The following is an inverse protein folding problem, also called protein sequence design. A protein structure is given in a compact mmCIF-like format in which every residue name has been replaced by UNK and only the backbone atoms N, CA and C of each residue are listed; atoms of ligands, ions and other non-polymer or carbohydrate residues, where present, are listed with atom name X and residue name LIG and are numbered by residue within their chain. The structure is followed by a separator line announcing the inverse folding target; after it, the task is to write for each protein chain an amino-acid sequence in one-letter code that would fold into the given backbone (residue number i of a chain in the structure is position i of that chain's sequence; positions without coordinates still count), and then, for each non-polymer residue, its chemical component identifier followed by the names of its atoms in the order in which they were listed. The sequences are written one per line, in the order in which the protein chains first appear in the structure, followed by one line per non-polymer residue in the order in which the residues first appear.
data_IF_132709025006
#
_entry.id   IF_132709025006
#
_cell.length_a   1.000
_cell.length_b   1.000
_cell.length_c   1.000
_cell.angle_alpha   90.00
_cell.angle_beta   90.00
_cell.angle_gamma   90.00
#
_symmetry.space_group_name_H-M   'P 1'
#
loop_
_entity.id
_entity.type
_entity.pdbx_description
1 polymer ?
#
# COMPACT_ATOMS: atom_id res chain seq x y z
N UNK A 1 4.63 -10.75 42.56
CA UNK A 1 4.69 -10.31 41.21
C UNK A 1 5.78 -9.35 40.85
N UNK A 2 6.07 -9.83 39.79
CA UNK A 2 7.61 -8.92 38.61
C UNK A 2 7.09 -9.36 37.21
N UNK A 3 7.04 -8.09 36.39
CA UNK A 3 6.86 -8.22 35.29
C UNK A 3 7.37 -9.12 34.38
N UNK A 4 6.05 -9.66 33.18
CA UNK A 4 6.48 -10.59 32.12
C UNK A 4 5.71 -9.66 30.95
N UNK A 5 6.10 -8.55 30.70
CA UNK A 5 5.86 -7.66 29.62
C UNK A 5 7.20 -7.32 28.43
N UNK A 6 8.46 -7.89 28.54
CA UNK A 6 9.59 -7.07 28.08
C UNK A 6 9.88 -8.46 27.30
N UNK A 7 9.43 -9.37 27.45
CA UNK A 7 10.54 -10.30 26.29
C UNK A 7 9.61 -10.84 25.02
N UNK A 8 8.69 -10.06 24.11
CA UNK A 8 8.02 -10.27 23.09
C UNK A 8 8.53 -9.47 21.97
N UNK A 9 8.54 -8.32 22.58
CA UNK A 9 9.13 -6.93 21.37
C UNK A 9 10.45 -7.41 20.77
N UNK A 10 11.22 -7.91 21.73
CA UNK A 10 12.81 -8.03 21.72
C UNK A 10 12.69 -9.10 20.52
N UNK A 11 12.37 -10.39 20.50
CA UNK A 11 11.95 -11.61 19.44
C UNK A 11 11.64 -10.87 18.37
N UNK A 12 10.79 -10.15 17.70
CA UNK A 12 10.05 -9.27 16.92
C UNK A 12 10.77 -8.71 16.37
N UNK A 13 11.99 -7.69 17.07
CA UNK A 13 13.20 -6.97 16.70
C UNK A 13 14.20 -7.57 16.64
N UNK A 14 14.20 -9.18 16.53
CA UNK A 14 15.65 -9.94 16.34
C UNK A 14 15.11 -11.27 15.13
N UNK A 15 13.83 -10.77 14.56
CA UNK A 15 13.67 -12.13 13.37
C UNK A 15 14.26 -11.04 12.03
N UNK A 16 13.42 -9.92 12.16
CA UNK A 16 13.88 -9.13 11.50
C UNK A 16 15.03 -8.12 10.74
N UNK A 17 15.57 -8.39 12.11
CA UNK A 17 17.50 -8.35 11.85
C UNK A 17 18.20 -9.53 11.36
N UNK A 18 17.60 -10.81 11.55
CA UNK A 18 18.12 -11.44 10.68
C UNK A 18 17.96 -11.93 9.54
N UNK A 19 16.52 -11.60 9.32
CA UNK A 19 16.45 -11.27 7.52
C UNK A 19 17.46 -10.11 6.92
N UNK A 20 18.34 -9.12 7.25
CA UNK A 20 19.22 -8.33 6.32
C UNK A 20 20.49 -8.95 6.50
N UNK A 21 20.66 -10.23 6.75
CA UNK A 21 22.59 -10.96 6.58
C UNK A 21 22.60 -12.22 5.55
N UNK A 22 20.89 -12.71 5.41
CA UNK A 22 21.55 -13.84 4.23
C UNK A 22 21.23 -13.64 2.57
N UNK A 23 21.93 -14.03 2.06
CA UNK A 23 22.11 -14.09 0.60
C UNK A 23 20.66 -14.76 -0.16
N UNK A 24 20.28 -13.91 -0.91
CA UNK A 24 19.03 -14.68 -2.14
C UNK A 24 18.82 -15.64 -2.34
N UNK A 25 17.57 -16.19 -1.53
CA UNK A 25 16.98 -16.79 -1.61
C UNK A 25 15.45 -16.03 -1.57
N UNK A 26 14.55 -16.02 -2.44
CA UNK A 26 12.79 -15.37 -2.64
C UNK A 26 12.31 -16.37 -1.10
N UNK A 27 12.83 -16.14 -0.02
CA UNK A 27 11.98 -16.56 1.00
C UNK A 27 10.26 -16.72 1.15
N UNK A 28 9.14 -16.96 0.95
CA UNK A 28 8.13 -16.80 1.22
C UNK A 28 8.12 -17.23 2.28
N UNK A 29 7.74 -16.82 3.22
CA UNK A 29 6.71 -17.09 4.34
C UNK A 29 5.40 -16.44 5.10
N UNK A 30 4.83 -17.85 5.39
CA UNK A 30 3.74 -18.11 5.79
C UNK A 30 3.78 -17.17 7.35
N UNK A 31 3.03 -15.96 8.05
CA UNK A 31 3.23 -15.80 9.28
C UNK A 31 2.18 -16.58 9.88
N UNK A 32 2.31 -16.22 10.96
CA UNK A 32 1.32 -17.20 12.13
C UNK A 32 1.31 -16.98 13.29
N UNK A 33 0.13 -17.29 14.05
CA UNK A 33 0.02 -17.03 15.32
C UNK A 33 -0.52 -14.90 15.12
N UNK A 34 -0.01 -14.65 16.67
CA UNK A 34 0.25 -13.63 16.69
C UNK A 34 0.54 -12.22 15.97
N UNK A 35 1.45 -12.66 15.34
CA UNK A 35 2.72 -11.94 14.29
C UNK A 35 1.04 -11.66 13.15
N UNK A 36 0.79 -12.59 12.92
CA UNK A 36 0.00 -12.56 11.76
C UNK A 36 -1.28 -11.19 11.83
N UNK A 37 -2.21 -11.67 13.18
CA UNK A 37 -2.87 -10.88 13.38
C UNK A 37 -2.68 -9.63 14.15
N UNK A 38 -1.66 -8.77 14.38
CA UNK A 38 -0.25 -8.21 14.61
C UNK A 38 -0.77 -7.27 12.92
N UNK A 39 -0.18 -7.25 12.20
CA UNK A 39 0.24 -7.05 10.78
C UNK A 39 -1.44 -6.79 10.10
N UNK A 40 -2.25 -7.75 9.82
CA UNK A 40 -3.73 -7.64 9.75
C UNK A 40 -4.47 -6.48 10.40
N UNK A 41 -4.21 -6.08 11.80
CA UNK A 41 -4.46 -4.90 12.10
C UNK A 41 -3.76 -3.70 12.00
N UNK A 42 -2.33 -3.74 12.38
CA UNK A 42 -1.18 -2.48 11.68
C UNK A 42 -1.93 -2.25 10.41
N UNK A 43 -2.15 -2.91 9.39
CA UNK A 43 -2.27 -2.26 8.33
C UNK A 43 -3.50 -2.58 7.95
N UNK A 44 -4.43 -2.61 8.71
CA UNK A 44 -6.05 -2.69 8.28
C UNK A 44 -7.31 -3.43 6.88
N UNK A 45 -5.78 -4.95 6.90
CA UNK A 45 -6.00 -5.62 6.65
C UNK A 45 -6.99 -6.77 5.88
N UNK A 46 -7.91 -6.37 7.08
CA UNK A 46 -9.35 -7.41 7.06
C UNK A 46 -10.45 -6.19 7.23
N UNK A 47 -10.37 -5.14 6.82
CA UNK A 47 -10.83 -4.01 6.68
C UNK A 47 -11.45 -3.64 5.24
N UNK A 48 -12.83 -3.63 5.04
CA UNK A 48 -12.96 -2.93 3.53
C UNK A 48 -11.89 -1.55 3.45
N UNK A 49 -11.94 -1.11 2.16
CA UNK A 49 -11.08 0.38 2.39
C UNK A 49 -12.13 1.42 1.21
N UNK A 50 -12.39 2.48 1.24
CA UNK A 50 -12.61 3.92 0.76
C UNK A 50 -11.92 4.29 0.04
N UNK A 51 -11.77 4.90 -1.28
CA UNK A 51 -10.81 5.53 -2.01
C UNK A 51 -11.54 7.04 -1.55
N UNK A 52 -10.60 7.60 -0.93
CA UNK A 52 -10.44 9.23 -1.05
C UNK A 52 -9.26 9.68 -1.79
N UNK A 53 -9.59 10.30 -3.41
CA UNK A 53 -8.39 10.85 -3.96
C UNK A 53 -7.46 9.74 -4.66
N UNK A 54 -6.01 9.94 -4.05
CA UNK A 54 -5.14 8.89 -3.95
C UNK A 54 -4.74 8.10 -2.76
N UNK A 55 -5.65 8.16 -1.98
CA UNK A 55 -5.41 7.42 -0.32
C UNK A 55 -6.64 6.63 -0.18
N UNK A 56 -6.23 5.06 0.27
CA UNK A 56 -6.98 4.61 1.03
C UNK A 56 -7.38 4.63 2.37
N UNK A 57 -8.57 4.62 2.77
CA UNK A 57 -9.08 4.77 4.18
C UNK A 57 -9.70 3.18 5.08
N UNK A 58 -9.34 2.90 5.73
CA UNK A 58 -10.01 2.31 6.24
C UNK A 58 -11.38 2.15 6.73
N UNK A 59 -12.59 0.95 6.47
CA UNK A 59 -13.87 1.18 6.69
C UNK A 59 -14.03 0.18 8.08
N UNK A 60 -14.86 -0.62 7.82
CA UNK A 60 -15.30 -1.88 9.10
C UNK A 60 -14.79 -3.20 8.38
N UNK A 61 -14.74 -3.91 9.22
CA UNK A 61 -14.23 -5.22 9.29
C UNK A 61 -15.31 -6.08 8.37
N UNK A 62 -14.50 -6.63 7.50
CA UNK A 62 -15.49 -7.23 6.44
C UNK A 62 -14.41 -8.85 6.37
N UNK A 63 -13.05 -8.87 6.53
CA UNK A 63 -12.48 -10.17 6.62
C UNK A 63 -12.53 -10.81 7.97
N UNK A 64 -12.37 -11.86 8.25
CA UNK A 64 -11.94 -12.54 9.39
C UNK A 64 -10.17 -12.68 9.58
N UNK A 65 -10.02 -12.97 10.25
CA UNK A 65 -8.73 -13.50 10.61
C UNK A 65 -8.12 -14.73 9.74
N UNK A 66 -8.60 -15.37 9.78
CA UNK A 66 -8.78 -17.25 9.69
C UNK A 66 -8.14 -17.80 8.17
N UNK A 67 -8.12 -16.77 7.18
CA UNK A 67 -6.89 -16.64 6.48
C UNK A 67 -5.68 -16.57 6.24
N UNK A 68 -4.84 -17.02 5.13
CA UNK A 68 -3.18 -17.24 4.98
C UNK A 68 -2.59 -16.01 4.94
N UNK A 69 -1.84 -15.13 5.89
CA UNK A 69 -1.06 -14.00 5.58
C UNK A 69 0.48 -14.72 5.08
N UNK A 70 0.80 -14.20 3.63
CA UNK A 70 2.15 -14.13 3.13
C UNK A 70 3.45 -13.39 3.11
N UNK A 71 4.55 -13.45 3.42
CA UNK A 71 5.37 -12.05 3.10
C UNK A 71 6.45 -12.77 2.12
N UNK A 72 6.64 -11.69 1.51
CA UNK A 72 7.79 -12.01 0.66
C UNK A 72 8.88 -11.16 0.45
N UNK A 73 10.07 -11.19 1.21
CA UNK A 73 11.27 -9.73 0.53
C UNK A 73 11.60 -8.98 -0.56
N UNK A 74 11.66 -8.34 -0.39
CA UNK A 74 11.58 -7.43 -1.71
C UNK A 74 12.87 -6.28 -1.86
N UNK A 75 13.65 -6.84 -2.49
CA UNK A 75 14.88 -5.95 -2.84
C UNK A 75 14.89 -4.79 -4.03
N UNK A 76 13.83 -4.65 -5.29
CA UNK A 76 14.03 -3.93 -6.09
C UNK A 76 13.26 -3.09 -5.62
N UNK A 77 13.89 -1.78 -5.70
CA UNK A 77 13.57 -0.75 -5.67
C UNK A 77 12.71 0.31 -6.97
N UNK A 78 11.46 0.60 -7.00
CA UNK A 78 10.66 1.28 -8.08
C UNK A 78 10.92 2.48 -8.40
N UNK A 79 11.16 3.15 -9.49
CA UNK A 79 11.22 5.05 -10.02
C UNK A 79 10.27 5.10 -10.58
N UNK A 80 9.25 5.87 -10.48
CA UNK A 80 7.80 5.69 -11.63
C UNK A 80 7.64 7.23 -11.07
N UNK A 81 7.16 8.20 -11.99
CA UNK A 81 6.11 9.21 -12.01
C UNK A 81 4.88 8.52 -11.79
N UNK A 82 4.04 9.47 -10.71
CA UNK A 82 2.95 9.28 -10.17
C UNK A 82 1.77 9.79 -11.16
N UNK A 83 1.73 8.33 -12.19
CA UNK A 83 0.70 8.92 -12.95
C UNK A 83 -0.41 8.04 -12.45
N UNK A 84 -1.08 7.81 -11.96
CA UNK A 84 -2.44 6.53 -11.77
C UNK A 84 -2.97 6.76 -12.71
N UNK A 85 -2.97 5.37 -13.30
CA UNK A 85 -3.53 4.59 -14.58
C UNK A 85 -4.82 4.78 -14.11
N UNK A 86 -5.60 6.10 -14.82
CA UNK A 86 -6.70 5.63 -14.69
C UNK A 86 -7.63 4.71 -15.20
N UNK A 87 -7.09 3.86 -15.28
CA UNK A 87 -7.73 2.37 -16.89
C UNK A 87 -7.79 1.36 -15.82
N UNK A 88 -7.47 1.73 -14.51
CA UNK A 88 -7.65 0.39 -14.02
C UNK A 88 -8.63 0.23 -12.67
N UNK A 89 -9.21 1.26 -11.91
CA UNK A 89 -9.98 1.59 -10.76
C UNK A 89 -11.00 2.26 -10.43
N UNK A 90 -11.22 2.83 -11.67
CA UNK A 90 -12.64 3.77 -11.30
C UNK A 90 -13.85 3.47 -12.19
N UNK A 91 -15.11 3.15 -12.10
CA UNK A 91 -16.16 3.89 -12.17
C UNK A 91 -16.31 4.90 -12.08
N UNK A 92 -16.27 5.77 -13.24
CA UNK A 92 -16.97 7.23 -13.95
C UNK A 92 -17.97 7.80 -13.27
N UNK A 93 -18.50 7.60 -12.02
CA UNK A 93 -19.44 8.10 -10.90
C UNK A 93 -18.59 8.57 -10.03
N UNK A 94 -17.57 8.47 -9.54
CA UNK A 94 -16.96 8.89 -8.33
C UNK A 94 -16.12 9.92 -8.24
N UNK A 95 -15.25 10.46 -9.67
CA UNK A 95 -14.76 11.57 -10.06
C UNK A 95 -15.39 13.00 -10.31
N UNK A 96 -16.24 13.67 -9.43
CA UNK A 96 -17.11 14.53 -9.62
C UNK A 96 -16.54 15.22 -8.16
N UNK A 97 -15.65 15.47 -7.61
CA UNK A 97 -15.39 16.16 -6.11
C UNK A 97 -14.03 16.40 -5.51
N UNK A 98 -12.84 15.70 -6.94
CA UNK A 98 -11.48 15.95 -6.20
C UNK A 98 -10.47 17.13 -7.19
N UNK A 99 -10.47 18.44 -6.54
CA UNK A 99 -9.98 19.17 -7.17
C UNK A 99 -8.48 19.32 -6.35
N UNK A 100 -7.75 18.30 -6.81
CA UNK A 100 -6.12 17.79 -5.69
C UNK A 100 -5.94 16.55 -7.00
N UNK A 101 -5.59 16.94 -8.36
CA UNK A 101 -4.35 16.32 -8.95
C UNK A 101 -3.37 16.87 -8.45
N UNK A 102 -2.44 16.05 -7.38
CA UNK A 102 -1.73 16.00 -7.00
C UNK A 102 -0.41 16.27 -7.91
N UNK A 103 0.42 17.73 -7.92
CA UNK A 103 1.38 17.72 -8.82
C UNK A 103 2.29 16.53 -9.29
N UNK A 104 2.82 16.45 -10.89
CA UNK A 104 3.47 15.24 -11.20
C UNK A 104 4.85 15.30 -10.54
N UNK A 105 4.73 14.41 -9.11
CA UNK A 105 5.68 14.16 -8.33
C UNK A 105 5.97 12.82 -8.48
N UNK A 106 7.64 12.66 -8.82
CA UNK A 106 8.22 11.21 -9.15
C UNK A 106 8.15 10.71 -7.15
N UNK A 107 7.80 9.47 -7.98
CA UNK A 107 7.89 8.54 -6.47
C UNK A 107 8.84 7.77 -6.53
N UNK A 108 9.57 7.18 -5.57
CA UNK A 108 11.16 6.49 -5.33
C UNK A 108 10.16 5.44 -4.14
N UNK A 109 9.78 4.27 -4.60
CA UNK A 109 9.55 3.04 -3.62
C UNK A 109 10.68 2.30 -3.37
N UNK A 110 11.16 2.43 -2.21
CA UNK A 110 11.75 1.35 -1.49
C UNK A 110 11.27 0.35 -0.81
N UNK A 111 11.11 -0.72 -1.44
CA UNK A 111 9.97 -1.70 -0.78
C UNK A 111 11.31 -3.08 -0.01
N UNK A 112 10.83 -3.49 1.45
CA UNK A 112 11.20 -4.15 2.22
C UNK A 112 10.22 -5.60 2.19
N UNK A 113 9.06 -5.19 1.97
CA UNK A 113 8.34 -6.67 2.08
C UNK A 113 7.25 -6.55 1.46
N UNK A 114 6.62 -7.52 0.64
CA UNK A 114 5.34 -7.51 0.53
C UNK A 114 4.81 -8.53 1.15
N UNK A 115 3.49 -8.51 1.41
CA UNK A 115 2.57 -9.19 2.01
C UNK A 115 0.84 -9.19 0.99
N UNK A 116 1.22 -10.64 1.32
CA UNK A 116 0.08 -11.23 0.35
C UNK A 116 -1.26 -11.84 1.60
N UNK A 117 -2.40 -11.22 1.72
CA UNK A 117 -3.42 -11.73 2.57
C UNK A 117 -4.30 -12.73 1.49
N UNK A 118 -4.39 -14.39 1.33
CA UNK A 118 -5.02 -15.12 0.48
C UNK A 118 -6.36 -15.79 1.47
N UNK A 119 -6.79 -17.04 0.74
CA UNK A 119 -7.96 -17.19 1.37
C UNK A 119 -8.80 -17.13 2.31
N UNK A 120 -9.39 -15.62 2.02
CA UNK A 120 -9.67 -14.80 3.18
C UNK A 120 -11.01 -15.07 3.23
N UNK A 121 -11.21 -14.92 4.39
CA UNK A 121 -12.73 -15.87 5.19
C UNK A 121 -13.90 -14.49 5.41
N UNK A 122 -14.80 -14.29 4.50
CA UNK A 122 -15.52 -12.95 5.22
C UNK A 122 -16.30 -13.27 6.32
N UNK A 123 -17.06 -12.27 7.02
CA UNK A 123 -17.40 -12.13 8.42
C UNK A 123 -18.84 -12.67 7.82
N UNK A 124 -19.66 -13.10 8.71
CA UNK A 124 -21.07 -13.37 8.69
C UNK A 124 -21.63 -12.29 8.36
N UNK A 125 -21.53 -11.43 9.44
CA UNK A 125 -22.33 -10.17 9.90
C UNK A 125 -22.23 -9.02 7.99
N UNK A 126 -20.98 -8.94 7.37
CA UNK A 126 -20.70 -8.48 6.32
C UNK A 126 -21.64 -9.14 5.40
N UNK A 127 -21.82 -10.40 5.29
CA UNK A 127 -22.52 -10.95 4.25
C UNK A 127 -24.11 -11.39 4.86
N UNK A 128 -24.47 -11.58 6.04
CA UNK A 128 -25.53 -11.22 6.55
C UNK A 128 -26.55 -9.42 5.75
N UNK A 129 -25.76 -8.28 6.47
CA UNK A 129 -26.00 -7.31 5.94
C UNK A 129 -26.45 -6.82 4.48
N UNK A 130 -25.16 -7.66 3.44
CA UNK A 130 -25.97 -7.63 1.78
C UNK A 130 -26.91 -8.43 1.58
N UNK A 131 -26.66 -9.79 2.13
CA UNK A 131 -27.72 -10.48 2.20
C UNK A 131 -29.60 -9.77 2.62
N UNK A 132 -29.73 -9.03 3.49
CA UNK A 132 -30.73 -8.58 4.02
C UNK A 132 -30.96 -7.00 3.01
N UNK A 133 -29.95 -6.11 2.80
CA UNK A 133 -29.90 -5.13 1.45
C UNK A 133 -30.67 -5.39 0.30
N UNK A 134 -30.52 -7.15 -0.66
CA UNK A 134 -30.87 -7.62 -1.20
C UNK A 134 -32.14 -8.16 -1.42
N UNK A 135 -32.61 -8.45 -0.40
CA UNK A 135 -34.12 -8.85 0.16
C UNK A 135 -35.10 -8.10 -0.08
N UNK A 136 -35.02 -6.06 -0.09
CA UNK A 136 -35.47 -5.42 -0.25
C UNK A 136 -36.49 -5.12 -1.38
N UNK A 137 -37.94 -5.12 -1.54
CA UNK A 137 -38.53 -5.19 -2.14
C UNK A 137 -38.46 -4.50 -3.94
N UNK A 138 -37.90 -3.07 -3.74
CA UNK A 138 -37.53 -2.09 -4.95
C UNK A 138 -36.31 -2.11 -5.17
N UNK A 139 -35.82 -2.39 -6.14
CA UNK A 139 -34.67 -1.77 -6.81
C UNK A 139 -34.24 -0.53 -6.39
N UNK A 140 -34.24 0.38 -6.19
CA UNK A 140 -34.00 1.80 -5.74
C UNK A 140 -33.52 1.37 -4.08
N UNK A 141 -34.24 0.87 -3.35
CA UNK A 141 -33.83 0.96 -2.25
C UNK A 141 -33.01 -0.21 -1.90
N UNK A 142 -32.97 -1.41 -2.76
CA UNK A 142 -31.96 -1.97 -2.58
C UNK A 142 -30.26 -1.43 -3.07
N UNK A 143 -30.50 -0.39 -4.11
CA UNK A 143 -29.51 0.43 -4.03
C UNK A 143 -28.80 1.54 -3.42
N UNK A 144 -29.51 1.77 -2.65
CA UNK A 144 -29.39 2.77 -1.91
C UNK A 144 -28.53 2.01 -0.64
N UNK A 145 -29.36 1.05 0.01
CA UNK A 145 -29.38 0.38 0.78
C UNK A 145 -27.47 0.10 0.75
N UNK A 146 -27.07 -1.17 -0.26
CA UNK A 146 -25.98 -1.00 -0.85
C UNK A 146 -25.19 -0.13 -1.33
N UNK A 147 -25.21 1.14 -1.55
CA UNK A 147 -24.34 2.40 -1.21
C UNK A 147 -23.98 2.45 0.20
N UNK A 148 -24.79 2.83 1.17
CA UNK A 148 -24.83 2.88 2.47
C UNK A 148 -23.91 1.84 3.54
N UNK A 149 -24.09 0.91 2.85
CA UNK A 149 -23.41 -0.58 2.93
C UNK A 149 -21.86 -0.16 2.88
N UNK A 150 -21.40 0.46 1.36
CA UNK A 150 -20.36 0.41 1.04
C UNK A 150 -19.34 1.43 1.60
N UNK A 151 -20.43 2.50 2.08
CA UNK A 151 -19.81 4.07 2.38
C UNK A 151 -19.41 3.34 3.83
N UNK A 152 -20.07 2.04 4.71
CA UNK A 152 -19.44 1.91 5.70
C UNK A 152 -18.51 1.33 6.26
N UNK A 153 -18.11 -0.17 5.24
CA UNK A 153 -17.75 -1.43 5.10
C UNK A 153 -16.36 -0.74 4.30
N UNK A 154 -16.76 -0.80 3.22
CA UNK A 154 -15.38 -0.18 2.21
C UNK A 154 -16.04 -0.34 0.97
N UNK A 155 -15.62 -0.43 -0.27
CA UNK A 155 -16.19 -0.79 -1.41
C UNK A 155 -14.91 -1.98 -1.84
N UNK A 156 -13.86 -1.60 -1.49
CA UNK A 156 -12.73 -2.43 -1.85
C UNK A 156 -11.85 -3.19 -0.29
N UNK A 157 -11.39 -4.44 -1.45
CA UNK A 157 -10.66 -5.22 -0.13
C UNK A 157 -8.75 -5.36 -1.04
N UNK A 158 -8.18 -5.00 0.05
CA UNK A 158 -6.48 -4.51 -0.61
C UNK A 158 -6.06 -6.32 0.10
N UNK A 159 -5.64 -7.32 -0.77
CA UNK A 159 -5.20 -8.29 -1.04
C UNK A 159 -3.51 -8.45 -1.00
N UNK A 160 -2.85 -6.87 -1.18
CA UNK A 160 -1.73 -7.55 -1.55
C UNK A 160 -0.71 -5.80 -1.22
N UNK A 161 0.01 -5.78 -0.08
CA UNK A 161 0.27 -4.45 -0.11
C UNK A 161 2.49 -4.60 -0.23
N UNK A 162 2.87 -3.68 -0.71
CA UNK A 162 4.56 -3.33 -0.67
C UNK A 162 4.14 -2.32 0.54
N UNK A 163 5.10 -2.80 1.69
CA UNK A 163 5.66 -2.03 2.87
C UNK A 163 7.32 -1.60 2.33
N UNK A 164 7.24 -0.83 3.19
CA UNK A 164 8.66 0.12 3.09
C UNK A 164 8.91 1.32 3.25
N UNK A 165 10.01 2.13 2.75
CA UNK A 165 10.24 3.37 2.61
C UNK A 165 9.50 4.26 1.09
N UNK A 166 8.80 5.26 1.25
CA UNK A 166 8.95 6.09 0.14
C UNK A 166 9.34 7.20 0.11
N UNK A 167 10.31 8.08 -1.18
CA UNK A 167 10.32 9.22 -1.51
C UNK A 167 9.80 9.87 -2.48
N UNK A 168 9.52 11.23 -2.50
CA UNK A 168 8.86 12.18 -2.90
C UNK A 168 10.01 13.19 -3.48
N UNK A 169 9.99 13.41 -4.89
CA UNK A 169 10.99 14.63 -5.69
C UNK A 169 10.18 14.84 -6.09
N UNK A 170 10.28 16.20 -5.71
CA UNK A 170 9.81 17.58 -6.16
C UNK A 170 11.03 17.69 -7.41
N UNK A 171 10.61 18.56 -8.41
CA UNK A 171 11.85 19.07 -9.26
C UNK A 171 11.30 20.62 -9.61
N UNK A 172 12.56 21.63 -9.20
CA UNK A 172 12.33 22.89 -9.95
C UNK A 172 12.28 23.06 -11.49
N UNK A 173 12.11 22.48 -12.12
CA UNK A 173 11.79 22.45 -13.62
C UNK A 173 10.13 21.93 -14.21
N UNK A 174 9.67 23.15 -14.53
CA UNK A 174 8.30 23.21 -14.89
C UNK A 174 8.43 22.00 -16.26
N UNK A 175 9.62 21.50 -16.93
CA UNK A 175 8.80 20.44 -17.83
C UNK A 175 8.61 19.44 -17.18
N UNK A 176 8.00 18.35 -18.37
CA UNK A 176 7.53 17.16 -18.41
C UNK A 176 8.32 15.92 -17.57
N UNK A 177 8.48 15.77 -16.34
CA UNK A 177 9.41 15.42 -15.41
C UNK A 177 10.13 13.96 -16.25
N UNK A 178 8.94 13.14 -16.75
CA UNK A 178 8.85 11.65 -17.69
C UNK A 178 9.95 11.15 -18.07
N UNK A 179 10.51 12.32 -18.70
CA UNK A 179 11.04 12.46 -20.33
C UNK A 179 12.77 13.14 -20.27
N UNK A 180 13.04 13.64 -19.07
CA UNK A 180 14.36 14.38 -18.59
C UNK A 180 15.33 13.51 -18.90
N UNK A 181 16.87 13.41 -18.92
CA UNK A 181 18.17 13.11 -18.97
C UNK A 181 17.98 13.07 -17.71
N UNK A 182 17.75 13.83 -16.66
CA UNK A 182 17.75 14.33 -15.08
C UNK A 182 17.29 13.47 -14.62
N UNK A 183 16.17 12.81 -14.88
CA UNK A 183 15.31 12.02 -14.17
C UNK A 183 16.24 10.74 -13.88
N UNK A 184 16.82 10.09 -15.22
CA UNK A 184 18.01 9.01 -15.38
C UNK A 184 18.94 9.24 -14.67
N UNK A 185 19.43 10.00 -13.98
CA UNK A 185 20.96 10.37 -13.52
C UNK A 185 20.36 10.20 -12.29
N UNK A 186 19.00 10.85 -11.26
CA UNK A 186 18.70 10.92 -10.56
C UNK A 186 18.04 9.24 -10.04
N UNK A 187 17.63 8.58 -11.07
CA UNK A 187 17.37 7.15 -10.46
C UNK A 187 18.69 6.68 -10.47
N UNK A 188 20.04 6.31 -10.75
CA UNK A 188 21.33 5.87 -11.20
C UNK A 188 21.56 6.38 -9.75
N UNK A 189 22.22 7.63 -9.25
CA UNK A 189 22.37 8.18 -8.55
C UNK A 189 22.01 7.48 -6.88
N UNK A 190 20.06 6.60 -6.87
CA UNK A 190 19.17 6.29 -5.98
C UNK A 190 19.57 5.06 -6.23
N UNK A 191 20.09 4.37 -7.33
CA UNK A 191 20.09 2.64 -7.27
C UNK A 191 21.70 2.57 -6.87
N UNK A 192 22.80 3.36 -7.10
CA UNK A 192 24.03 3.22 -6.60
C UNK A 192 24.02 3.18 -4.53
N UNK A 193 22.74 4.04 -4.44
CA UNK A 193 23.36 4.27 -2.58
C UNK A 193 22.22 3.12 -2.18
N UNK A 194 21.73 1.86 -3.17
CA UNK A 194 20.81 1.59 -2.50
C UNK A 194 21.42 0.45 -2.92
N UNK A 195 22.56 0.05 -3.80
CA UNK A 195 23.23 -1.13 -3.80
C UNK A 195 24.36 -1.29 -3.08
N UNK A 196 24.92 0.40 -2.39
CA UNK A 196 25.63 0.62 -1.22
C UNK A 196 24.76 -0.32 -0.03
N UNK A 197 24.04 0.38 0.56
CA UNK A 197 23.10 -0.66 1.84
C UNK A 197 23.12 -2.18 1.62
N UNK A 198 22.51 -2.13 0.14
CA UNK A 198 21.99 -4.08 0.30
C UNK A 198 23.02 -5.00 0.07
N UNK A 199 24.53 -4.10 -0.41
CA UNK A 199 25.63 -5.30 -1.26
C UNK A 199 27.10 -4.52 -0.16
N UNK A 200 26.79 -3.82 0.39
CA UNK A 200 28.05 -3.10 1.35
C UNK A 200 29.89 -2.57 0.52
N UNK A 201 29.09 -2.47 -1.21
CA UNK A 201 29.90 -1.73 -1.69
C UNK A 201 29.89 -0.19 -1.78
N UNK A 202 30.87 0.04 -1.34
CA UNK A 202 31.25 2.00 -1.30
C UNK A 202 30.44 2.66 -2.75
N UNK A 203 29.80 3.39 -2.23
CA UNK A 203 29.12 4.47 -3.61
C UNK A 203 30.00 5.36 -3.50
N UNK A 204 30.79 5.52 -4.56
CA UNK A 204 31.14 7.05 -4.96
C UNK A 204 30.64 7.92 -5.45
N UNK A 205 29.34 8.31 -5.31
CA UNK A 205 28.14 9.36 -5.07
C UNK A 205 28.40 9.76 -3.71
N UNK A 206 28.77 9.14 -2.68
CA UNK A 206 27.92 9.20 -1.22
C UNK A 206 28.19 10.91 -0.73
N UNK A 207 28.83 11.39 -1.57
CA UNK A 207 29.67 12.99 -0.82
C UNK A 207 29.25 14.18 -2.30
N UNK A 208 28.65 13.75 -3.65
CA UNK A 208 28.00 14.16 -4.40
C UNK A 208 26.83 14.99 -4.31
N UNK A 209 26.35 16.07 -3.97
CA UNK A 209 25.01 16.70 -4.09
C UNK A 209 24.28 15.99 -4.81
N UNK A 210 23.15 15.51 -4.91
CA UNK A 210 21.81 14.82 -5.87
C UNK A 210 21.86 16.55 -6.38
N UNK A 211 22.20 16.62 -7.60
CA UNK A 211 21.84 18.14 -8.59
C UNK A 211 20.32 18.55 -8.06
N UNK A 212 20.81 20.32 -7.94
CA UNK A 212 20.13 20.99 -7.24
C UNK A 212 18.48 21.40 -8.20
N UNK A 213 18.12 20.92 -9.20
CA UNK A 213 17.12 20.59 -9.86
C UNK A 213 15.93 20.12 -8.96
N UNK A 214 16.45 19.10 -8.46
CA UNK A 214 15.40 17.84 -7.72
C UNK A 214 15.83 18.20 -5.95
N UNK A 215 14.48 18.26 -5.02
CA UNK A 215 14.58 18.19 -3.45
C UNK A 215 13.93 16.44 -3.54
N UNK A 216 14.93 15.86 -2.61
CA UNK A 216 13.87 14.81 -2.36
C UNK A 216 13.14 14.66 -1.11
N UNK A 217 12.45 14.06 -0.99
CA UNK A 217 11.60 14.11 0.23
C UNK A 217 11.54 12.51 1.34
N UNK A 218 11.24 12.44 2.51
CA UNK A 218 10.43 11.39 2.91
C UNK A 218 8.77 11.51 2.53
N UNK A 219 8.46 10.98 1.75
CA UNK A 219 6.78 11.01 1.74
C UNK A 219 5.51 10.63 2.92
N UNK A 220 6.51 9.94 3.97
CA UNK A 220 5.93 10.22 5.19
C UNK A 220 6.06 11.62 6.39
N UNK A 221 7.17 12.02 5.81
CA UNK A 221 7.58 13.38 6.73
C UNK A 221 8.46 14.06 6.06
N UNK A 222 7.31 14.99 5.42
CA UNK A 222 7.89 16.27 4.80
C UNK A 222 9.05 17.36 5.27
N UNK A 223 9.36 16.98 6.20
CA UNK A 223 10.51 18.03 7.05
C UNK A 223 11.89 17.90 6.32
N UNK A 224 12.25 16.44 6.19
CA UNK A 224 13.35 15.97 6.09
C UNK A 224 13.68 16.08 4.30
N UNK A 225 14.36 16.92 4.62
CA UNK A 225 15.49 17.00 3.25
C UNK A 225 16.66 16.31 2.77
N UNK A 226 16.46 15.29 1.74
CA UNK A 226 18.33 14.79 1.76
C UNK A 226 19.03 14.96 -0.16
N UNK A 227 19.87 15.79 0.50
CA UNK A 227 20.61 16.14 -0.63
C UNK A 227 21.59 15.48 -0.99
N UNK A 228 22.31 14.34 -0.09
CA UNK A 228 23.54 13.23 -0.28
C UNK A 228 23.73 12.28 -0.15
N UNK A 229 24.06 11.35 -0.90
CA UNK A 229 23.97 9.89 -0.92
C UNK A 229 24.46 9.19 0.36
N UNK A 230 24.89 9.92 1.26
CA UNK A 230 24.85 9.82 2.93
C UNK A 230 23.79 9.58 3.49
N UNK A 231 22.94 11.01 3.20
CA UNK A 231 22.07 11.14 3.72
C UNK A 231 20.85 10.66 3.22
N UNK A 232 20.46 9.82 1.76
CA UNK A 232 19.83 8.99 1.41
C UNK A 232 20.10 7.38 1.98
N UNK A 233 21.50 7.01 2.12
CA UNK A 233 21.92 5.82 2.54
C UNK A 233 21.57 5.60 4.49
N UNK A 234 21.83 6.75 5.05
CA UNK A 234 21.07 6.78 6.35
C UNK A 234 19.65 6.73 6.24
N UNK A 235 18.83 7.45 5.56
CA UNK A 235 17.55 7.15 5.69
C UNK A 235 16.99 5.96 4.79
N UNK A 236 17.76 5.10 4.57
CA UNK A 236 17.24 3.77 3.72
C UNK A 236 17.63 2.68 4.61
N UNK A 237 18.97 2.52 5.72
CA UNK A 237 19.27 2.51 6.91
C UNK A 237 18.35 2.53 7.95
N UNK A 238 17.82 3.57 8.20
CA UNK A 238 16.77 4.14 9.13
C UNK A 238 15.46 2.87 8.84
N UNK A 239 14.63 2.74 7.58
CA UNK A 239 13.81 1.99 7.63
C UNK A 239 14.47 0.01 7.38
N UNK A 240 15.45 0.22 6.83
CA UNK A 240 15.99 -1.64 7.20
C UNK A 240 16.87 -1.61 8.48
N UNK A 241 16.84 -0.79 9.31
CA UNK A 241 17.34 -1.41 10.75
C UNK A 241 16.42 -1.12 11.67
N UNK A 242 15.72 -0.05 11.41
CA UNK A 242 14.42 0.42 12.33
C UNK A 242 12.82 -0.54 12.15
N UNK A 243 12.59 -1.04 11.61
CA UNK A 243 11.45 -1.69 10.88
C UNK A 243 10.42 -1.44 11.43
N UNK A 244 10.12 0.05 10.95
CA UNK A 244 9.01 0.73 10.55
C UNK A 244 8.76 1.16 9.09
N UNK A 245 7.82 0.21 8.79
CA UNK A 245 7.76 0.56 7.36
C UNK A 245 6.05 0.97 7.16
N UNK A 246 5.67 1.68 6.14
CA UNK A 246 4.74 1.88 5.87
C UNK A 246 4.47 1.00 4.35
N UNK A 247 2.34 1.18 4.26
CA UNK A 247 2.59 0.74 3.09
C UNK A 247 2.50 2.08 1.95
N UNK A 248 3.17 1.42 0.79
CA UNK A 248 3.88 2.08 0.07
C UNK A 248 2.90 1.76 -1.51
N UNK A 249 2.82 0.74 -1.45
CA UNK A 249 2.00 0.28 -2.66
C UNK A 249 0.70 -0.57 -1.96
N UNK A 250 -0.45 -0.48 -2.40
CA UNK A 250 -1.42 -1.52 -3.30
C UNK A 250 -1.31 -1.84 -4.30
N UNK A 251 -0.91 -3.66 -4.31
CA UNK A 251 -0.53 -4.12 -5.95
C UNK A 251 -1.61 -4.65 -6.24
N UNK A 252 -2.72 -5.18 -5.49
CA UNK A 252 -3.98 -5.84 -5.69
C UNK A 252 -4.72 -5.56 -4.84
N UNK A 253 -6.04 -4.86 -5.42
CA UNK A 253 -7.04 -4.20 -5.10
C UNK A 253 -8.35 -4.48 -5.29
N UNK A 254 -9.08 -5.73 -4.93
CA UNK A 254 -10.47 -5.94 -5.61
C UNK A 254 -12.03 -5.09 -5.27
N UNK A 255 -13.33 -5.08 -5.25
CA UNK A 255 -14.55 -4.94 -5.13
C UNK A 255 -14.92 -5.88 -4.33
N UNK A 256 -15.12 -5.53 -3.05
CA UNK A 256 -15.70 -6.25 -1.53
C UNK A 256 -16.61 -7.41 -1.96
N UNK A 257 -17.47 -6.95 -2.92
CA UNK A 257 -18.40 -7.98 -2.86
C UNK A 257 -17.85 -9.23 -4.10
N UNK A 258 -16.91 -9.00 -4.47
CA UNK A 258 -16.03 -10.27 -5.60
C UNK A 258 -15.55 -11.48 -4.54
N UNK A 259 -15.69 -11.41 -2.90
CA UNK A 259 -15.43 -12.16 -1.84
C UNK A 259 -16.76 -12.49 -1.35
N UNK A 260 -17.82 -12.33 -2.01
CA UNK A 260 -19.13 -13.11 -1.88
C UNK A 260 -19.15 -14.52 -2.83
N UNK A 261 -20.15 -15.13 -2.57
CA UNK A 261 -21.04 -16.28 -3.32
C UNK A 261 -21.52 -16.31 -4.24
N UNK A 262 -20.84 -16.83 -5.56
CA UNK A 262 -20.97 -16.27 -7.24
C UNK A 262 -22.42 -15.87 -7.15
N UNK A 263 -23.83 -16.17 -6.31
CA UNK A 263 -25.24 -15.47 -6.77
C UNK A 263 -25.68 -14.39 -5.83
N UNK A 264 -25.00 -14.08 -4.59
CA UNK A 264 -24.85 -12.73 -3.71
C UNK A 264 -24.14 -11.46 -4.86
N UNK A 265 -23.06 -12.28 -5.17
CA UNK A 265 -21.60 -11.10 -6.05
C UNK A 265 -22.52 -11.07 -7.40
N UNK A 266 -23.68 -11.54 -7.88
CA UNK A 266 -23.98 -11.47 -9.79
C UNK A 266 -25.11 -10.40 -8.85
N UNK A 267 -26.01 -10.29 -7.68
CA UNK A 267 -27.08 -9.87 -7.61
C UNK A 267 -26.86 -8.44 -6.97
N UNK A 268 -25.72 -8.21 -6.33
CA UNK A 268 -24.69 -7.07 -6.24
C UNK A 268 -24.50 -6.20 -7.28
N UNK A 269 -23.92 -6.67 -8.03
CA UNK A 269 -23.19 -6.25 -9.39
C UNK A 269 -24.41 -5.65 -10.12
N UNK A 270 -25.62 -6.74 -10.30
CA UNK A 270 -26.94 -5.97 -11.14
C UNK A 270 -28.06 -4.85 -10.69
N UNK A 271 -27.65 -4.44 -8.97
CA UNK A 271 -28.51 -3.54 -8.52
C UNK A 271 -27.22 -2.04 -8.59
N UNK A 272 -26.16 -2.69 -8.86
CA UNK A 272 -24.94 -1.55 -9.05
C UNK A 272 -24.99 -0.98 -10.21
N UNK A 273 -25.62 -1.85 -11.53
CA UNK A 273 -25.37 -1.48 -12.60
C UNK A 273 -26.78 -0.75 -13.48
N UNK A 274 -27.82 -1.33 -12.64
CA UNK A 274 -29.27 -0.76 -13.07
C UNK A 274 -29.42 0.89 -12.34
N UNK A 275 -29.01 1.45 -12.20
CA UNK A 275 -29.03 3.01 -11.68
C UNK A 275 -28.06 3.53 -12.86
N UNK A 276 -27.51 3.43 -13.24
CA UNK A 276 -26.18 3.71 -14.16
C UNK A 276 -27.09 4.22 -15.67
N UNK A 277 -27.88 3.63 -15.61
CA UNK A 277 -28.59 3.70 -16.91
C UNK A 277 -29.53 4.27 -16.90
N UNK A 278 -30.29 4.85 -15.98
CA UNK A 278 -31.46 5.91 -15.97
C UNK A 278 -31.26 7.32 -15.54
N UNK A 279 -30.14 7.77 -15.87
CA UNK A 279 -29.34 9.28 -15.50
C UNK A 279 -29.22 9.81 -17.50
#
# INVERSE_FOLDING_TARGET
MKDVTSSTMDKSHQELSEFSKTSLIYNEKIIQGNDKIKLLQDFNLCKGSKIYGNNLSPGEQILTEGGELISYVKKDMRVYTNRIPTNTLISKSVLRSSHNIEENHIRIHIPLLQIEYRNQIVTNEFTEVIEEALKRSDQISVHETLQNIFEKYGEYIVQNIDIGGALTVKSSLDDDLSISPVIEILKAQVYWVYDDVISGKVNVFDRIPFNDHFILKDAHNNDKRILYGYELKSWMEEYYENKNGYIISYNKVIPAYNLLKDEIKKNVKNALKSSNEST
#
